data_IF_508309718391
#
_entry.id   IF_508309718391
#
_cell.length_a   1.000
_cell.length_b   1.000
_cell.length_c   1.000
_cell.angle_alpha   90.00
_cell.angle_beta   90.00
_cell.angle_gamma   90.00
#
_symmetry.space_group_name_H-M   'P 1'
#
loop_
_entity.id
_entity.type
_entity.pdbx_description
1 polymer ?
#
# COMPACT_ATOMS: atom_id res chain seq x y z
N UNK A 1 18.30 17.79 -19.08
CA UNK A 1 18.25 16.39 -19.43
C UNK A 1 17.24 16.06 -18.91
N UNK A 2 16.27 15.08 -19.58
CA UNK A 2 14.76 14.23 -19.51
C UNK A 2 15.07 13.30 -17.90
N UNK A 3 14.46 13.45 -16.85
CA UNK A 3 14.85 12.34 -16.29
C UNK A 3 14.47 10.89 -16.82
N UNK A 4 15.28 9.65 -16.78
CA UNK A 4 14.15 8.56 -17.47
C UNK A 4 13.36 8.23 -16.23
N UNK A 5 12.21 7.81 -15.87
CA UNK A 5 11.67 7.42 -14.68
C UNK A 5 11.93 6.23 -14.73
N UNK A 6 12.05 5.87 -13.51
CA UNK A 6 12.52 4.22 -13.12
C UNK A 6 11.56 3.39 -13.60
N UNK A 7 12.35 2.16 -13.99
CA UNK A 7 11.47 0.84 -14.31
C UNK A 7 9.93 0.48 -13.74
N UNK A 8 9.99 0.81 -12.15
CA UNK A 8 8.68 0.50 -11.59
C UNK A 8 7.68 1.70 -11.67
N UNK A 9 8.05 2.78 -11.70
CA UNK A 9 7.57 4.15 -12.64
C UNK A 9 6.77 3.89 -13.63
N UNK A 10 7.39 3.63 -14.77
CA UNK A 10 7.44 3.53 -15.76
C UNK A 10 5.68 2.32 -15.85
N UNK A 11 6.28 1.17 -15.45
CA UNK A 11 4.97 0.28 -14.80
C UNK A 11 3.55 0.37 -14.33
N UNK A 12 4.37 1.58 -13.67
CA UNK A 12 3.01 1.67 -12.48
C UNK A 12 2.16 2.98 -13.55
N UNK A 13 2.98 3.96 -13.95
CA UNK A 13 2.34 4.70 -15.21
C UNK A 13 1.78 3.87 -16.41
N UNK A 14 2.16 2.54 -16.38
CA UNK A 14 1.33 1.58 -17.46
C UNK A 14 -0.18 0.64 -17.26
N UNK A 15 -0.11 0.95 -15.78
CA UNK A 15 -1.43 0.36 -15.14
C UNK A 15 -2.63 0.65 -15.78
N UNK A 16 -3.28 1.48 -17.10
CA UNK A 16 -4.42 2.02 -17.41
C UNK A 16 -5.24 0.64 -18.13
N UNK A 17 -4.42 -0.63 -18.56
CA UNK A 17 -5.36 -1.51 -18.53
C UNK A 17 -4.43 -3.31 -18.15
N UNK A 18 -5.36 -3.13 -16.82
CA UNK A 18 -5.26 -5.03 -16.59
C UNK A 18 -5.50 -5.65 -17.10
N UNK A 19 -4.57 -6.38 -18.23
CA UNK A 19 -4.72 -7.38 -19.42
C UNK A 19 -5.17 -8.57 -19.14
N UNK A 20 -4.47 -8.94 -17.59
CA UNK A 20 -4.53 -10.53 -16.64
C UNK A 20 -4.57 -10.13 -15.50
N UNK A 21 -4.49 -11.14 -14.46
CA UNK A 21 -4.75 -11.52 -12.93
C UNK A 21 -3.09 -10.71 -12.75
N UNK A 22 -1.92 -11.58 -13.58
CA UNK A 22 -1.19 -10.72 -13.23
C UNK A 22 -0.48 -9.32 -12.87
N UNK A 23 -0.66 -8.32 -13.96
CA UNK A 23 -1.04 -7.07 -13.68
C UNK A 23 -1.66 -6.77 -12.81
N UNK A 24 -2.95 -6.86 -12.67
CA UNK A 24 -3.40 -7.04 -10.78
C UNK A 24 -2.85 -7.38 -10.00
N UNK A 25 -2.18 -8.21 -9.51
CA UNK A 25 -1.14 -8.72 -8.64
C UNK A 25 0.35 -7.24 -8.32
N UNK A 26 0.52 -7.45 -9.94
CA UNK A 26 1.81 -6.86 -9.51
C UNK A 26 1.55 -5.27 -9.14
N UNK A 27 0.27 -4.54 -9.90
CA UNK A 27 -0.09 -3.18 -8.88
C UNK A 27 -0.47 -3.47 -7.79
N UNK A 28 -1.04 -4.53 -6.91
CA UNK A 28 -1.10 -4.20 -5.74
C UNK A 28 0.32 -4.42 -4.80
N UNK A 29 1.12 -5.24 -5.62
CA UNK A 29 2.86 -5.45 -4.81
C UNK A 29 3.18 -4.56 -5.03
N UNK A 30 2.77 -3.24 -5.81
CA UNK A 30 3.49 -1.83 -5.85
C UNK A 30 3.45 -0.99 -4.93
N UNK A 31 2.24 -1.56 -4.38
CA UNK A 31 1.62 -0.10 -3.05
C UNK A 31 1.94 -1.29 -2.06
N UNK A 32 2.20 -2.14 -1.94
CA UNK A 32 2.41 -3.23 -0.61
C UNK A 32 4.20 -3.27 -0.26
N UNK A 33 4.74 -2.84 -1.47
CA UNK A 33 6.16 -2.58 -1.47
C UNK A 33 6.11 -0.99 -0.69
N UNK A 34 5.33 0.08 -1.10
CA UNK A 34 5.47 1.15 -0.61
C UNK A 34 5.00 1.19 0.64
N UNK A 35 4.34 0.95 1.19
CA UNK A 35 3.55 0.68 2.52
C UNK A 35 4.72 -0.32 3.70
N UNK A 36 4.83 -1.47 2.65
CA UNK A 36 5.76 -2.61 3.93
C UNK A 36 7.72 -1.00 3.86
N UNK A 37 8.37 -0.36 2.91
CA UNK A 37 9.18 0.17 3.30
C UNK A 37 9.03 1.21 3.96
N UNK A 38 7.63 2.45 3.61
CA UNK A 38 7.38 3.11 4.53
C UNK A 38 7.48 2.44 6.04
N UNK A 39 6.53 1.31 6.37
CA UNK A 39 7.13 1.20 7.95
C UNK A 39 8.21 0.85 8.26
N UNK A 40 8.91 0.03 7.72
CA UNK A 40 10.34 -0.86 7.84
C UNK A 40 11.06 0.42 8.02
N UNK A 41 11.58 1.52 7.05
CA UNK A 41 12.24 2.11 6.98
C UNK A 41 11.99 3.54 8.46
N UNK A 42 10.71 4.05 8.25
CA UNK A 42 10.24 5.01 9.06
C UNK A 42 10.51 4.79 10.57
N UNK A 43 10.08 3.04 10.90
CA UNK A 43 9.75 3.08 12.52
C UNK A 43 11.24 2.82 13.10
N UNK A 44 12.14 2.46 12.29
CA UNK A 44 13.73 2.82 12.67
C UNK A 44 14.04 3.85 12.73
N UNK A 45 13.54 5.14 12.46
CA UNK A 45 14.08 6.34 12.16
C UNK A 45 13.69 7.22 13.42
N UNK A 46 11.95 6.41 14.42
CA UNK A 46 12.34 7.01 15.72
C UNK A 46 12.35 5.99 16.85
N UNK A 47 12.26 6.79 17.67
CA UNK A 47 12.55 6.33 19.06
C UNK A 47 10.92 5.45 19.81
N UNK A 48 10.45 4.65 20.26
CA UNK A 48 9.22 3.94 20.30
C UNK A 48 8.64 5.13 21.85
N UNK A 49 9.37 5.46 22.50
CA UNK A 49 9.00 6.73 23.34
C UNK A 49 8.33 8.11 23.10
N UNK A 50 8.27 8.50 21.15
CA UNK A 50 7.57 9.10 21.20
C UNK A 50 6.48 9.47 20.63
N UNK A 51 5.97 8.16 20.25
CA UNK A 51 4.52 7.60 20.41
C UNK A 51 3.70 7.41 21.77
N UNK A 52 2.46 7.62 21.25
CA UNK A 52 1.51 7.34 22.77
C UNK A 52 1.61 6.09 22.82
N UNK A 53 1.25 5.49 24.44
CA UNK A 53 1.11 4.32 24.49
C UNK A 53 0.33 3.20 23.64
N UNK A 54 1.23 1.95 23.17
CA UNK A 54 1.31 0.81 22.66
C UNK A 54 1.01 1.21 20.99
N UNK A 55 0.83 2.53 20.35
CA UNK A 55 0.93 3.10 19.60
C UNK A 55 2.06 2.55 18.35
N UNK A 56 3.04 2.49 18.72
CA UNK A 56 4.58 2.01 18.16
C UNK A 56 4.28 1.09 17.91
N UNK A 57 3.88 -0.71 18.77
CA UNK A 57 3.75 -1.82 19.22
C UNK A 57 2.67 -2.07 17.81
N UNK A 58 1.62 -1.35 17.68
CA UNK A 58 0.41 -1.44 16.88
C UNK A 58 1.33 -1.49 14.95
N UNK A 59 2.25 -0.15 15.13
CA UNK A 59 2.59 0.02 13.89
C UNK A 59 3.65 -0.72 13.19
N UNK A 60 4.43 -1.85 14.41
CA UNK A 60 4.90 -2.92 14.26
C UNK A 60 4.27 -3.93 13.66
N UNK A 61 3.28 -4.42 14.37
CA UNK A 61 2.17 -5.40 13.86
C UNK A 61 1.60 -4.76 12.48
N UNK A 62 1.60 -3.57 11.89
CA UNK A 62 0.99 -3.31 10.37
C UNK A 62 2.12 -3.82 9.69
N UNK A 63 3.69 -3.22 9.99
CA UNK A 63 4.82 -3.27 9.07
C UNK A 63 4.67 -4.91 8.99
N UNK A 64 4.34 -5.67 9.80
CA UNK A 64 4.95 -6.93 9.27
C UNK A 64 3.42 -7.89 9.09
N UNK A 65 2.42 -7.23 8.66
CA UNK A 65 1.39 -7.57 8.00
C UNK A 65 1.96 -7.05 6.77
N UNK A 66 2.55 -5.73 6.10
CA UNK A 66 2.54 -5.15 5.23
C UNK A 66 3.72 -6.55 3.94
N UNK A 67 4.90 -6.90 5.37
CA UNK A 67 5.75 -7.65 4.74
C UNK A 67 5.26 -8.74 4.11
N UNK A 68 3.84 -9.40 4.86
CA UNK A 68 3.54 -10.95 4.93
C UNK A 68 2.73 -10.55 3.42
N UNK A 69 1.98 -9.53 3.19
CA UNK A 69 1.47 -9.39 1.76
C UNK A 69 2.47 -9.16 0.94
N UNK A 70 3.09 -8.34 0.90
CA UNK A 70 4.42 -8.41 0.06
C UNK A 70 5.45 -9.82 0.01
N UNK A 71 4.77 -10.88 0.88
CA UNK A 71 5.06 -12.08 0.31
C UNK A 71 4.31 -13.03 -0.19
N UNK A 72 2.94 -13.02 0.46
CA UNK A 72 1.85 -13.45 -0.02
C UNK A 72 1.64 -13.21 -1.77
N UNK A 73 2.09 -11.87 -2.33
CA UNK A 73 1.61 -11.38 -3.58
C UNK A 73 2.45 -11.87 -4.39
N UNK A 74 4.43 -11.89 -4.17
CA UNK A 74 5.40 -12.31 -4.83
C UNK A 74 5.41 -13.80 -4.81
N UNK A 75 5.06 -14.56 -4.15
CA UNK A 75 4.76 -16.28 -4.24
C UNK A 75 3.62 -16.29 -5.36
N UNK A 76 2.16 -15.54 -4.94
CA UNK A 76 1.23 -15.69 -5.81
C UNK A 76 1.56 -15.47 -7.41
N UNK A 77 2.01 -14.83 -7.69
CA UNK A 77 2.96 -14.11 -8.79
C UNK A 77 3.52 -15.27 -9.86
N UNK A 78 4.52 -15.60 -8.77
CA UNK A 78 5.43 -16.62 -9.36
C UNK A 78 4.96 -17.87 -9.67
N UNK A 79 3.98 -18.67 -8.98
CA UNK A 79 3.05 -19.70 -8.77
C UNK A 79 2.37 -19.49 -10.12
N UNK A 80 1.63 -18.42 -10.73
CA UNK A 80 1.12 -18.03 -12.15
C UNK A 80 2.40 -17.66 -13.09
N UNK A 81 3.29 -18.20 -12.90
CA UNK A 81 4.39 -17.85 -13.77
C UNK A 81 4.82 -16.49 -14.01
N UNK A 82 4.34 -15.44 -13.74
CA UNK A 82 4.98 -13.72 -13.37
C UNK A 82 5.92 -13.46 -13.11
N UNK A 83 6.42 -12.30 -13.40
CA UNK A 83 7.88 -11.77 -12.94
C UNK A 83 6.98 -10.77 -11.68
N UNK A 84 6.91 -10.94 -10.68
CA UNK A 84 6.95 -9.94 -9.29
C UNK A 84 7.51 -8.62 -9.97
N UNK A 85 7.12 -7.22 -9.94
CA UNK A 85 7.97 -6.31 -9.64
C UNK A 85 8.38 -6.15 -8.43
N UNK A 86 9.60 -5.24 -8.68
CA UNK A 86 11.30 -5.06 -7.52
C UNK A 86 10.49 -3.79 -6.69
N UNK A 87 10.60 -3.94 -5.37
CA UNK A 87 10.66 -2.48 -4.51
C UNK A 87 11.13 -1.46 -5.33
N UNK A 88 10.74 -0.19 -5.09
CA UNK A 88 11.18 1.01 -5.76
C UNK A 88 12.04 1.80 -4.32
N UNK A 89 12.60 2.67 -4.60
CA UNK A 89 12.78 3.92 -3.57
C UNK A 89 11.90 4.83 -3.51
N UNK A 90 11.72 5.02 -2.35
CA UNK A 90 10.31 6.22 -1.44
C UNK A 90 11.40 7.27 -0.97
N UNK A 91 10.65 8.16 -1.16
CA UNK A 91 10.71 9.07 -0.54
C UNK A 91 9.43 9.89 0.04
N UNK A 92 9.31 9.76 1.53
CA UNK A 92 7.98 10.40 2.54
C UNK A 92 7.48 11.57 2.89
N UNK A 93 8.95 12.40 3.04
CA UNK A 93 8.82 13.80 3.51
C UNK A 93 8.23 13.77 4.92
N UNK A 94 7.79 13.04 5.57
CA UNK A 94 7.55 13.48 6.80
C UNK A 94 8.81 13.92 7.71
N UNK A 95 8.69 14.65 8.77
CA UNK A 95 10.07 15.19 9.80
C UNK A 95 9.27 15.15 11.20
N UNK A 96 8.16 14.01 11.48
CA UNK A 96 8.72 13.84 13.37
C UNK A 96 7.03 13.13 12.90
N UNK A 97 6.79 12.53 14.48
CA UNK A 97 5.64 11.25 14.28
C UNK A 97 4.15 11.75 14.03
N UNK A 98 4.17 12.70 14.43
CA UNK A 98 2.63 13.34 13.66
C UNK A 98 2.51 13.49 12.11
N UNK A 99 3.48 13.72 11.47
CA UNK A 99 3.82 14.17 9.91
C UNK A 99 3.76 12.65 9.40
N UNK A 100 4.65 11.36 9.80
CA UNK A 100 4.50 10.41 9.81
C UNK A 100 3.09 9.43 9.95
N UNK A 101 2.63 9.48 10.98
CA UNK A 101 1.28 8.93 11.22
C UNK A 101 0.02 9.19 10.25
N UNK A 102 0.33 10.63 9.69
CA UNK A 102 -0.78 11.11 8.83
C UNK A 102 -0.45 10.89 7.40
N UNK A 103 0.52 10.43 7.22
CA UNK A 103 1.47 9.72 6.04
C UNK A 103 1.13 7.99 5.74
N UNK A 104 1.02 7.14 7.16
CA UNK A 104 0.54 6.29 7.31
C UNK A 104 -0.85 5.87 7.07
N UNK A 105 -1.77 6.70 7.33
CA UNK A 105 -3.16 6.78 7.39
C UNK A 105 -3.64 7.51 5.70
N UNK A 106 -2.65 7.47 4.83
CA UNK A 106 -3.02 8.65 3.98
C UNK A 106 -2.62 7.23 2.91
N UNK A 107 -1.55 6.27 2.90
CA UNK A 107 -1.25 5.47 2.53
C UNK A 107 -2.04 4.24 2.35
N UNK A 108 -2.79 3.99 3.60
CA UNK A 108 -3.49 2.74 4.41
C UNK A 108 -4.89 2.66 3.73
N UNK A 109 -5.69 4.38 3.98
CA UNK A 109 -6.78 4.55 3.05
C UNK A 109 -6.90 4.62 1.40
N UNK A 110 -5.74 4.22 1.15
CA UNK A 110 -5.27 4.84 -0.37
C UNK A 110 -5.48 2.99 -0.90
N UNK A 111 -4.40 2.54 -0.38
CA UNK A 111 -4.47 0.98 -0.16
C UNK A 111 -6.24 -0.25 -0.32
N UNK A 112 -6.44 0.50 0.82
CA UNK A 112 -8.06 -0.19 0.74
C UNK A 112 -8.84 0.24 -0.78
N UNK A 113 -8.76 1.77 -0.98
CA UNK A 113 -9.52 2.24 -1.97
C UNK A 113 -8.89 1.47 -3.64
N UNK A 114 -7.46 0.76 -3.39
CA UNK A 114 -6.84 0.35 -4.81
C UNK A 114 -7.46 -1.16 -4.74
N UNK A 115 -7.21 -1.84 -3.69
CA UNK A 115 -7.64 -3.16 -3.58
C UNK A 115 -9.06 -3.09 -4.27
N UNK A 116 -10.30 -2.17 -3.45
CA UNK A 116 -11.51 -2.15 -3.97
C UNK A 116 -11.71 -2.02 -5.79
N UNK A 117 -10.68 -0.62 -5.74
CA UNK A 117 -11.01 -0.15 -7.48
C UNK A 117 -10.42 -1.39 -8.80
N UNK A 118 -9.56 -2.48 -8.06
CA UNK A 118 -8.63 -2.87 -8.64
C UNK A 118 -9.77 -4.43 -8.92
N UNK A 119 -10.61 -4.87 -7.56
CA UNK A 119 -10.84 -6.23 -7.69
C UNK A 119 -12.01 -6.69 -8.18
N UNK A 120 -12.48 -5.62 -9.60
CA UNK A 120 -13.32 -6.14 -10.38
C UNK A 120 -12.33 -6.20 -12.13
N UNK A 121 -11.52 -6.36 -11.93
CA UNK A 121 -10.30 -6.72 -12.83
C UNK A 121 -9.83 -8.32 -12.68
N UNK A 122 -10.28 -9.07 -11.70
CA UNK A 122 -9.70 -10.19 -11.46
C UNK A 122 -10.72 -10.99 -12.17
N UNK A 123 -9.67 -12.00 -12.87
CA UNK A 123 -10.18 -12.90 -13.99
C UNK A 123 -10.69 -14.68 -12.80
N UNK A 124 -9.86 -14.95 -12.02
CA UNK A 124 -9.42 -15.84 -11.20
C UNK A 124 -9.95 -15.74 -9.66
N UNK A 125 -11.20 -16.34 -9.65
CA UNK A 125 -11.93 -16.18 -8.43
C UNK A 125 -11.06 -16.57 -7.24
N UNK A 126 -9.90 -17.95 -7.50
CA UNK A 126 -9.96 -17.96 -5.99
C UNK A 126 -8.97 -16.74 -5.64
N UNK A 127 -8.31 -15.54 -6.43
CA UNK A 127 -7.42 -14.49 -6.07
C UNK A 127 -8.05 -13.90 -5.60
N UNK A 128 -9.62 -13.39 -5.72
CA UNK A 128 -10.80 -12.60 -5.14
C UNK A 128 -11.22 -12.94 -3.86
N UNK A 129 -10.73 -14.11 -3.49
CA UNK A 129 -11.18 -14.63 -1.61
C UNK A 129 -9.62 -13.62 -0.87
N UNK A 130 -8.57 -14.60 -1.69
CA UNK A 130 -7.26 -13.81 -1.49
C UNK A 130 -7.14 -12.65 -1.46
N UNK A 131 -7.47 -11.10 -2.25
CA UNK A 131 -7.80 -9.98 -2.39
C UNK A 131 -8.98 -9.32 -1.24
N UNK A 132 -9.87 -10.66 -0.84
CA UNK A 132 -10.75 -9.97 0.23
C UNK A 132 -10.29 -10.16 1.32
N UNK A 133 -9.26 -10.93 1.95
CA UNK A 133 -8.87 -10.93 2.72
C UNK A 133 -7.79 -9.80 3.48
N UNK A 134 -6.89 -9.76 2.28
CA UNK A 134 -5.60 -8.44 2.48
C UNK A 134 -6.36 -7.19 2.70
N UNK A 135 -7.10 -6.95 2.27
CA UNK A 135 -8.26 -5.62 2.00
C UNK A 135 -8.67 -5.38 3.18
N UNK A 136 -9.70 -6.23 3.64
CA UNK A 136 -9.83 -6.25 5.60
C UNK A 136 -9.18 -6.34 6.15
N UNK A 137 -8.24 -6.46 6.24
CA UNK A 137 -6.81 -6.27 6.86
C UNK A 137 -6.02 -4.98 7.00
N UNK A 138 -6.19 -4.32 5.64
CA UNK A 138 -6.10 -2.93 5.14
C UNK A 138 -6.68 -1.65 5.44
N UNK A 139 -8.28 -2.35 5.70
CA UNK A 139 -9.30 -1.59 6.27
C UNK A 139 -8.88 -1.44 7.92
N UNK A 140 -8.56 -2.14 8.55
CA UNK A 140 -8.35 -2.40 10.11
C UNK A 140 -7.49 -1.35 10.07
N UNK A 141 -6.03 -1.41 9.55
CA UNK A 141 -5.08 -0.91 9.84
C UNK A 141 -5.50 0.32 9.53
N UNK A 142 -6.03 1.23 7.97
CA UNK A 142 -6.62 2.57 7.58
C UNK A 142 -7.41 3.31 8.95
N UNK A 143 -8.62 2.27 9.18
CA UNK A 143 -9.32 2.64 10.79
C UNK A 143 -8.72 3.12 12.02
N UNK A 144 -7.74 2.39 12.32
CA UNK A 144 -6.92 2.66 13.28
C UNK A 144 -6.07 3.64 13.26
N UNK A 145 -5.65 3.83 12.23
CA UNK A 145 -4.65 4.89 11.95
C UNK A 145 -5.39 6.57 11.65
N UNK A 146 -6.41 6.54 11.00
CA UNK A 146 -7.72 7.39 11.22
C UNK A 146 -7.98 7.95 13.23
N UNK A 147 -7.79 6.99 13.40
CA UNK A 147 -8.60 7.10 15.02
C UNK A 147 -7.05 7.74 15.94
N UNK A 148 -5.91 7.15 15.39
CA UNK A 148 -5.18 7.88 16.40
C UNK A 148 -4.42 8.90 15.87
N UNK A 149 -4.55 9.86 14.64
CA UNK A 149 -4.87 10.67 14.12
C UNK A 149 -6.28 11.97 14.57
N UNK A 150 -7.02 11.43 15.40
CA UNK A 150 -8.07 11.95 15.87
C UNK A 150 -9.11 12.06 14.75
N UNK A 151 -9.30 11.58 13.75
CA UNK A 151 -10.32 11.12 12.57
C UNK A 151 -11.17 10.32 13.11
N UNK A 152 -11.95 10.20 12.16
CA UNK A 152 -13.22 8.94 12.89
C UNK A 152 -12.74 8.13 11.94
N UNK A 153 -12.41 6.86 12.82
CA UNK A 153 -12.34 5.19 12.87
C UNK A 153 -13.06 4.66 11.71
N UNK A 154 -14.49 5.25 11.43
CA UNK A 154 -15.28 4.49 10.28
C UNK A 154 -15.97 5.89 9.10
N UNK A 155 -15.14 6.52 8.66
CA UNK A 155 -15.83 7.85 8.37
C UNK A 155 -16.94 7.76 7.38
N UNK A 156 -17.04 6.67 6.59
CA UNK A 156 -18.31 6.40 5.46
C UNK A 156 -18.91 4.38 5.64
N UNK A 157 -20.16 4.95 5.03
CA UNK A 157 -20.65 3.22 5.17
C UNK A 157 -20.12 1.92 4.13
N UNK A 158 -19.59 2.92 3.15
CA UNK A 158 -18.65 2.37 2.00
C UNK A 158 -17.52 2.89 1.53
N UNK A 159 -16.67 1.99 1.36
CA UNK A 159 -15.06 2.36 0.44
C UNK A 159 -15.18 2.97 -0.34
N UNK A 160 -14.54 4.45 -0.88
CA UNK A 160 -14.69 4.46 -2.56
C UNK A 160 -13.46 3.96 -3.03
N UNK A 161 -13.72 3.23 -4.07
CA UNK A 161 -12.88 2.63 -5.14
C UNK A 161 -12.35 3.45 -5.95
N UNK A 162 -11.10 3.44 -5.82
CA UNK A 162 -10.39 4.53 -6.53
C UNK A 162 -9.64 3.65 -7.90
N UNK A 163 -9.80 4.30 -9.07
CA UNK A 163 -8.83 3.89 -10.55
C UNK A 163 -7.50 3.95 -9.86
N UNK A 164 -7.14 2.98 -11.02
CA UNK A 164 -5.24 2.69 -11.02
C UNK A 164 -4.87 4.21 -11.36
N UNK A 165 -5.17 5.31 -12.06
CA UNK A 165 -4.90 6.58 -12.41
C UNK A 165 -4.83 7.39 -11.03
N UNK A 166 -5.99 6.74 -10.44
CA UNK A 166 -6.44 7.98 -8.99
C UNK A 166 -5.24 7.47 -8.25
N UNK A 167 -4.79 6.22 -7.94
CA UNK A 167 -4.18 5.61 -6.97
C UNK A 167 -2.73 6.13 -7.22
N UNK A 168 -2.40 6.19 -8.87
CA UNK A 168 -1.12 6.22 -8.93
C UNK A 168 -0.71 8.29 -8.60
N UNK A 169 -1.90 8.76 -9.15
CA UNK A 169 -1.62 10.08 -8.86
C UNK A 169 -1.45 10.50 -7.18
N UNK A 170 -1.81 9.73 -6.27
CA UNK A 170 -1.63 9.88 -4.72
C UNK A 170 -0.33 9.40 -4.30
N UNK A 171 0.11 8.07 -5.18
CA UNK A 171 1.46 7.49 -4.48
C UNK A 171 2.53 7.61 -5.16
N UNK A 172 2.74 8.65 -6.81
CA UNK A 172 3.43 9.07 -7.43
C UNK A 172 4.45 9.90 -6.54
N UNK A 173 4.12 10.58 -6.17
CA UNK A 173 4.84 11.50 -5.39
C UNK A 173 5.87 11.19 -4.23
N UNK A 174 5.29 9.93 -3.69
CA UNK A 174 6.64 9.16 -2.72
C UNK A 174 7.39 8.37 -3.28
N UNK A 175 7.66 8.51 -4.83
CA UNK A 175 8.59 7.40 -5.53
C UNK A 175 9.34 8.39 -6.03
N UNK A 176 11.01 8.35 -5.96
CA UNK A 176 12.50 8.39 -6.04
C UNK A 176 12.36 8.45 -7.66
N UNK A 177 12.45 9.69 -8.42
CA UNK A 177 12.87 9.62 -9.92
C UNK A 177 14.40 9.34 -10.34
#
# INVERSE_FOLDING_TARGET
MAAVASPAFARVAAAQDFSNDIDVLNYALTLEHLEYAFYRDGLASFSAGLFEDGVYDNLVDIRDHEDAHVVALVDTIVSLGGTPVAEAVYDFGYQNVAGFLSVAAALENTGVSAYDGAAAAIENVDLLNAAGTIVAVEARHASYLNFVNGDDPFPSAFETPLTPTQVLEIATPFFVQ
#
